data_IF_298473035954
#
_entry.id   IF_298473035954
#
_cell.length_a   1.000
_cell.length_b   1.000
_cell.length_c   1.000
_cell.angle_alpha   90.00
_cell.angle_beta   90.00
_cell.angle_gamma   90.00
#
_symmetry.space_group_name_H-M   'P 1'
#
loop_
_entity.id
_entity.type
_entity.pdbx_description
1 polymer ?
#
# COMPACT_ATOMS: atom_id res chain seq x y z
N UNK A 1 -18.10 11.37 0.48
CA UNK A 1 -16.88 10.84 1.85
C UNK A 1 -16.00 11.94 1.71
N UNK A 2 -15.27 12.33 0.49
CA UNK A 2 -14.22 13.42 1.14
C UNK A 2 -14.68 14.50 1.61
N UNK A 3 -15.84 14.88 1.52
CA UNK A 3 -16.88 15.95 2.22
C UNK A 3 -16.42 16.20 3.82
N UNK A 4 -16.42 14.59 4.15
CA UNK A 4 -16.72 14.52 6.12
C UNK A 4 -15.13 14.71 5.95
N UNK A 5 -14.04 14.35 5.73
CA UNK A 5 -12.81 14.76 5.77
C UNK A 5 -12.18 16.45 5.57
N UNK A 6 -12.62 17.36 6.00
CA UNK A 6 -12.30 18.57 6.04
C UNK A 6 -10.81 18.58 5.97
N UNK A 7 -9.93 17.78 7.13
CA UNK A 7 -8.56 18.09 7.23
C UNK A 7 -7.74 17.38 6.32
N UNK A 8 -8.59 16.54 5.23
CA UNK A 8 -7.48 15.83 4.18
C UNK A 8 -7.71 16.56 3.18
N UNK A 9 -6.41 17.02 2.10
CA UNK A 9 -6.44 17.75 1.09
C UNK A 9 -6.31 16.12 0.24
N UNK A 10 -7.46 16.31 -0.92
CA UNK A 10 -7.79 14.83 -1.77
C UNK A 10 -7.67 15.39 -2.86
N UNK A 11 -6.81 14.40 -3.75
CA UNK A 11 -6.77 14.86 -4.89
C UNK A 11 -7.22 13.34 -5.44
N UNK A 12 -8.10 13.08 -6.32
CA UNK A 12 -8.30 11.81 -7.11
C UNK A 12 -8.36 11.53 -8.16
N UNK A 13 -7.48 10.45 -8.56
CA UNK A 13 -7.20 9.94 -9.99
C UNK A 13 -8.17 8.71 -10.34
N UNK A 14 -8.68 8.72 -11.50
CA UNK A 14 -9.62 7.55 -12.04
C UNK A 14 -8.74 6.84 -13.37
N UNK A 15 -8.37 5.59 -13.01
CA UNK A 15 -7.93 4.80 -14.62
C UNK A 15 -7.97 3.13 -13.92
N UNK A 16 -7.10 2.74 -14.82
CA UNK A 16 -6.93 1.34 -14.54
C UNK A 16 -5.46 1.01 -14.41
N UNK A 17 -5.12 -0.26 -13.80
CA UNK A 17 -3.30 -0.48 -13.42
C UNK A 17 -2.33 0.49 -13.81
N UNK A 18 -1.93 0.78 -15.56
CA UNK A 18 -1.34 1.39 -16.08
C UNK A 18 -1.31 2.60 -16.07
N UNK A 19 -2.88 2.90 -16.13
CA UNK A 19 -2.90 4.99 -15.95
C UNK A 19 -2.88 5.09 -15.00
N UNK A 20 -3.12 4.33 -13.95
CA UNK A 20 -2.56 5.04 -12.67
C UNK A 20 -1.40 5.23 -12.04
N UNK A 21 -0.46 4.08 -12.68
CA UNK A 21 1.07 4.60 -12.62
C UNK A 21 1.49 5.77 -13.43
N UNK A 22 0.92 6.03 -14.82
CA UNK A 22 1.39 7.35 -15.47
C UNK A 22 0.79 8.64 -14.98
N UNK A 23 -0.39 8.59 -14.47
CA UNK A 23 -1.01 9.66 -13.57
C UNK A 23 -0.18 9.72 -12.34
N UNK A 24 -0.04 8.69 -11.55
CA UNK A 24 1.43 9.57 -10.30
C UNK A 24 2.49 10.00 -11.08
N UNK A 25 2.90 9.88 -12.08
CA UNK A 25 4.23 10.57 -12.54
C UNK A 25 4.37 11.99 -13.15
N UNK A 26 2.65 12.32 -12.99
CA UNK A 26 2.68 13.58 -13.38
C UNK A 26 2.42 14.51 -12.26
N UNK A 27 2.74 14.34 -11.01
CA UNK A 27 2.74 14.77 -9.91
C UNK A 27 3.87 15.11 -8.73
N UNK A 28 3.98 16.22 -8.25
CA UNK A 28 5.60 15.82 -7.27
C UNK A 28 4.78 15.31 -6.24
N UNK A 29 5.22 14.24 -6.25
CA UNK A 29 5.41 13.34 -4.78
C UNK A 29 5.70 13.79 -3.38
N UNK A 30 6.31 14.78 -3.21
CA UNK A 30 7.10 15.02 -2.11
C UNK A 30 5.86 16.17 -1.53
N UNK A 31 4.91 16.77 -2.17
CA UNK A 31 3.76 17.13 -1.96
C UNK A 31 2.72 16.62 -1.39
N UNK A 32 2.84 15.33 -1.17
CA UNK A 32 1.40 13.96 -0.73
C UNK A 32 2.34 13.63 1.05
N UNK A 33 1.56 13.06 2.00
CA UNK A 33 1.94 12.28 2.81
C UNK A 33 1.52 10.72 3.09
N UNK A 34 0.35 10.65 1.63
CA UNK A 34 0.39 9.43 1.43
C UNK A 34 -0.38 9.19 0.31
N UNK A 35 -0.51 7.82 -0.29
CA UNK A 35 -1.11 7.46 -1.05
C UNK A 35 -2.51 6.38 -0.85
N UNK A 36 -3.42 6.82 -1.39
CA UNK A 36 -4.77 5.71 -0.92
C UNK A 36 -5.16 5.30 -2.05
N UNK A 37 -4.99 3.29 -1.98
CA UNK A 37 -5.33 2.93 -3.31
C UNK A 37 -5.52 1.74 -2.47
N UNK A 38 -6.12 0.84 -3.89
CA UNK A 38 -6.92 -0.72 -3.79
C UNK A 38 -6.26 -1.39 -4.95
N UNK A 39 -6.20 -3.12 -4.51
CA UNK A 39 -6.33 -4.15 -5.40
C UNK A 39 -4.86 -4.13 -5.43
N UNK A 40 -4.37 -4.71 -6.90
CA UNK A 40 -3.83 -4.81 -7.72
C UNK A 40 -2.40 -3.22 -8.29
N UNK A 41 -3.70 -2.05 -8.26
CA UNK A 41 -3.42 -1.08 -8.42
C UNK A 41 -2.12 -0.69 -7.05
N UNK A 42 -2.87 -0.78 -5.79
CA UNK A 42 -1.58 -0.76 -4.64
C UNK A 42 -0.56 -1.30 -4.78
N UNK A 43 -0.95 -2.80 -4.92
CA UNK A 43 0.48 -3.48 -5.06
C UNK A 43 1.45 -2.62 -5.99
N UNK A 44 0.94 -2.26 -7.64
CA UNK A 44 1.77 -1.91 -8.40
C UNK A 44 2.48 -0.25 -8.13
N UNK A 45 1.74 0.67 -7.27
CA UNK A 45 2.11 2.08 -6.85
C UNK A 45 3.30 1.52 -5.69
N UNK A 46 3.06 0.76 -4.37
CA UNK A 46 4.22 0.47 -3.78
C UNK A 46 5.97 0.45 -3.98
N UNK A 47 5.79 -0.42 -5.63
CA UNK A 47 7.06 -0.90 -5.97
C UNK A 47 7.30 0.77 -6.73
N UNK A 48 6.83 1.93 -7.24
CA UNK A 48 6.96 3.04 -7.95
C UNK A 48 7.53 4.12 -6.97
N UNK A 49 7.38 4.12 -5.31
CA UNK A 49 6.86 5.00 -4.68
C UNK A 49 7.22 4.78 -3.10
N UNK A 50 8.20 5.97 -2.93
CA UNK A 50 8.84 5.76 -1.27
C UNK A 50 7.35 6.32 0.05
N UNK A 51 6.89 6.89 -0.07
CA UNK A 51 5.33 7.23 -0.06
C UNK A 51 5.30 5.72 0.69
N UNK A 52 3.62 6.26 1.95
CA UNK A 52 3.40 5.06 2.42
C UNK A 52 1.66 5.07 1.31
N UNK A 53 2.14 3.82 1.18
CA UNK A 53 0.33 3.18 0.50
C UNK A 53 -0.70 2.62 1.01
N UNK A 54 -1.98 3.79 1.47
CA UNK A 54 -2.70 2.45 2.49
C UNK A 54 -3.82 1.77 1.44
N UNK A 55 -4.24 1.01 2.15
CA UNK A 55 -5.11 0.30 0.92
C UNK A 55 -6.95 0.34 1.54
N UNK A 56 -7.20 0.66 0.34
CA UNK A 56 -8.90 0.71 0.44
C UNK A 56 -9.63 -0.78 0.67
N UNK A 57 -9.71 -1.62 2.00
CA UNK A 57 -10.05 -2.93 2.04
C UNK A 57 -11.49 -3.23 1.56
N UNK A 58 -11.19 -4.66 0.97
CA UNK A 58 -12.94 -5.07 0.56
C UNK A 58 -13.46 -5.54 2.12
N UNK A 59 -14.20 -5.01 2.86
CA UNK A 59 -14.36 -5.84 3.93
C UNK A 59 -15.52 -7.09 3.70
N UNK A 60 -15.73 -7.80 4.77
CA UNK A 60 -16.54 -9.12 4.75
C UNK A 60 -17.55 -8.29 4.91
N UNK A 61 -18.28 -7.54 5.14
CA UNK A 61 -20.11 -6.98 4.73
C UNK A 61 -19.63 -6.44 3.13
N UNK A 62 -19.26 -5.90 2.85
CA UNK A 62 -18.36 -6.01 1.30
C UNK A 62 -18.67 -7.22 0.61
N UNK A 63 -18.65 -8.50 0.67
CA UNK A 63 -18.28 -9.35 0.10
C UNK A 63 -19.72 -10.44 0.69
N UNK A 64 -20.19 -10.34 1.29
CA UNK A 64 -21.58 -10.41 2.10
C UNK A 64 -22.64 -10.25 0.71
N UNK A 65 -22.57 -8.47 0.71
CA UNK A 65 -23.48 -8.05 0.02
C UNK A 65 -23.14 -8.42 -1.33
N UNK A 66 -22.21 -8.82 -2.21
CA UNK A 66 -21.94 -9.60 -3.72
C UNK A 66 -22.67 -11.26 -3.38
N UNK A 67 -21.99 -11.84 -2.52
CA UNK A 67 -22.77 -13.18 -2.33
C UNK A 67 -23.83 -12.95 -2.25
N UNK A 68 -24.74 -12.02 -1.36
CA UNK A 68 -26.02 -11.96 -1.48
C UNK A 68 -26.99 -11.49 -2.89
N UNK A 69 -26.20 -10.73 -3.47
CA UNK A 69 -27.31 -10.15 -4.61
C UNK A 69 -26.69 -11.42 -5.67
N UNK A 70 -26.35 -12.49 -5.70
CA UNK A 70 -25.84 -13.47 -6.57
C UNK A 70 -26.37 -14.68 -6.07
N UNK A 71 -27.01 -14.74 -4.92
CA UNK A 71 -27.61 -16.00 -4.21
C UNK A 71 -28.76 -16.75 -4.92
N UNK A 72 -29.58 -16.10 -5.98
CA UNK A 72 -30.42 -17.06 -6.60
C UNK A 72 -29.95 -17.33 -8.43
N UNK A 73 -28.97 -16.36 -8.64
CA UNK A 73 -28.30 -17.20 -10.23
C UNK A 73 -27.56 -18.35 -10.19
N UNK A 74 -28.94 -18.75 -11.85
CA UNK A 74 -28.72 -19.85 -12.25
C UNK A 74 -27.55 -19.83 -12.71
N UNK A 75 -26.60 -20.42 -12.48
CA UNK A 75 -25.67 -20.55 -13.52
C UNK A 75 -24.14 -20.97 -12.38
N UNK A 76 -23.04 -21.33 -13.14
CA UNK A 76 -21.40 -21.23 -12.64
C UNK A 76 -20.70 -20.12 -11.97
N UNK A 77 -20.80 -20.07 -10.74
CA UNK A 77 -19.98 -18.55 -10.39
C UNK A 77 -18.66 -18.55 -9.90
N UNK A 78 -17.59 -17.84 -10.25
CA UNK A 78 -16.29 -17.84 -10.07
C UNK A 78 -16.07 -16.41 -9.53
N UNK A 79 -15.50 -16.77 -8.25
CA UNK A 79 -14.55 -15.50 -7.64
C UNK A 79 -13.35 -15.13 -7.98
N UNK A 80 -13.21 -14.28 -8.67
CA UNK A 80 -11.18 -14.31 -9.48
C UNK A 80 -11.04 -13.23 -8.61
N UNK A 81 -9.45 -13.02 -7.60
CA UNK A 81 -9.34 -12.24 -6.82
C UNK A 81 -7.66 -12.60 -6.49
N UNK A 82 -7.33 -11.49 -5.64
CA UNK A 82 -5.58 -11.53 -5.01
C UNK A 82 -6.35 -12.41 -3.45
N UNK A 83 -5.62 -12.69 -3.11
CA UNK A 83 -5.27 -13.82 -2.37
C UNK A 83 -5.93 -13.74 -0.64
N UNK A 84 -5.49 -12.06 -0.35
CA UNK A 84 -6.04 -11.42 1.06
C UNK A 84 -7.91 -11.50 0.76
N UNK A 85 -8.21 -11.10 -0.52
CA UNK A 85 -9.79 -10.83 -0.82
C UNK A 85 -10.37 -12.48 -1.02
N UNK A 86 -9.67 -13.50 -1.48
CA UNK A 86 -9.56 -14.41 -1.94
C UNK A 86 -10.18 -15.58 -0.55
N UNK A 87 -9.09 -15.18 0.68
CA UNK A 87 -9.55 -15.85 2.53
C UNK A 87 -10.62 -15.76 3.04
N UNK A 88 -10.87 -14.46 2.55
CA UNK A 88 -12.11 -13.46 3.35
C UNK A 88 -13.58 -14.12 2.61
N UNK A 89 -13.27 -14.42 1.60
CA UNK A 89 -14.65 -14.69 0.51
C UNK A 89 -14.59 -16.12 0.95
N UNK A 90 -13.33 -16.95 0.93
CA UNK A 90 -13.66 -18.55 1.60
C UNK A 90 -14.59 -18.92 2.64
N UNK A 91 -14.13 -17.79 3.96
CA UNK A 91 -14.37 -18.03 5.31
C UNK A 91 -16.08 -17.90 5.28
N UNK A 92 -16.17 -16.66 4.56
CA UNK A 92 -17.84 -16.37 4.39
C UNK A 92 -18.42 -17.26 3.47
N UNK A 93 -18.14 -18.05 2.40
CA UNK A 93 -18.85 -18.99 1.48
C UNK A 93 -19.18 -20.40 2.61
N UNK A 94 -18.15 -20.84 3.18
CA UNK A 94 -17.63 -21.89 4.14
C UNK A 94 -19.17 -21.76 5.14
N UNK A 95 -18.96 -20.11 6.03
CA UNK A 95 -19.82 -20.02 6.96
C UNK A 95 -21.78 -19.40 6.42
N UNK A 96 -21.61 -19.15 4.99
CA UNK A 96 -22.77 -19.42 4.52
C UNK A 96 -23.16 -20.09 3.62
N UNK A 97 -22.49 -21.67 3.83
CA UNK A 97 -22.84 -22.70 3.03
C UNK A 97 -23.06 -22.27 1.61
N UNK A 98 -22.62 -21.29 1.14
CA UNK A 98 -22.40 -20.95 -0.09
C UNK A 98 -21.70 -21.53 -1.17
N UNK A 99 -21.72 -22.72 -2.49
CA UNK A 99 -21.00 -23.56 -3.13
C UNK A 99 -20.30 -22.88 -4.35
N UNK A 100 -19.44 -21.46 -4.04
CA UNK A 100 -18.38 -20.86 -4.91
C UNK A 100 -17.70 -21.37 -5.31
N UNK A 101 -16.95 -21.15 -5.95
CA UNK A 101 -15.18 -21.60 -6.39
C UNK A 101 -14.86 -20.23 -6.28
N UNK A 102 -13.51 -20.19 -5.96
CA UNK A 102 -12.71 -19.51 -5.72
C UNK A 102 -11.31 -19.29 -6.22
N UNK A 103 -10.86 -18.80 -7.32
CA UNK A 103 -9.56 -18.36 -7.49
C UNK A 103 -8.63 -17.60 -7.47
N UNK A 104 -7.67 -17.66 -7.34
CA UNK A 104 -6.84 -16.40 -7.57
C UNK A 104 -5.65 -15.94 -7.82
N UNK A 105 -5.59 -14.96 -8.17
CA UNK A 105 -4.56 -14.27 -9.24
C UNK A 105 -3.41 -13.78 -8.30
N UNK A 106 -2.24 -13.86 -8.59
CA UNK A 106 -1.37 -13.77 -8.56
C UNK A 106 -0.24 -12.56 -9.14
N UNK A 107 -0.72 -11.94 -10.13
CA UNK A 107 -0.14 -10.72 -10.77
C UNK A 107 -1.68 -10.51 -11.54
N UNK A 108 -2.02 -9.52 -11.99
CA UNK A 108 -2.83 -8.76 -12.69
C UNK A 108 -2.66 -9.02 -14.63
N UNK A 109 -1.39 -9.62 -14.83
CA UNK A 109 -1.35 -9.85 -16.35
C UNK A 109 -1.49 -11.34 -16.21
N UNK A 110 -1.70 -11.88 -15.68
CA UNK A 110 -2.05 -13.65 -15.33
C UNK A 110 -3.74 -13.77 -15.28
N UNK A 111 -4.68 -12.42 -15.27
CA UNK A 111 -6.31 -12.34 -15.35
C UNK A 111 -7.15 -12.81 -16.51
N UNK A 112 -6.36 -12.63 -17.49
CA UNK A 112 -6.39 -12.79 -18.62
C UNK A 112 -6.68 -14.42 -19.14
N UNK A 113 -6.07 -15.04 -19.10
CA UNK A 113 -5.77 -16.33 -19.25
C UNK A 113 -6.29 -17.29 -18.25
N UNK A 114 -6.15 -16.73 -16.79
CA UNK A 114 -7.35 -17.57 -15.96
C UNK A 114 -8.87 -17.01 -16.08
N UNK A 115 -9.37 -16.14 -16.67
CA UNK A 115 -10.71 -15.39 -17.39
C UNK A 115 -11.19 -16.63 -18.59
N UNK A 116 -9.95 -17.03 -19.41
CA UNK A 116 -10.67 -17.29 -20.51
C UNK A 116 -10.65 -19.34 -20.51
N UNK A 117 -9.86 -19.67 -19.23
CA UNK A 117 -10.21 -21.18 -18.52
C UNK A 117 -11.34 -21.17 -17.42
N UNK A 118 -11.31 -20.04 -17.19
CA UNK A 118 -13.02 -20.61 -16.72
C UNK A 118 -14.47 -20.47 -17.37
N UNK A 119 -14.18 -19.59 -18.20
CA UNK A 119 -14.87 -19.66 -19.44
C UNK A 119 -14.78 -21.10 -19.96
N UNK A 120 -14.23 -21.60 -20.79
CA UNK A 120 -13.67 -23.14 -20.62
C UNK A 120 -14.21 -24.30 -20.21
N UNK A 121 -14.29 -23.78 -19.09
CA UNK A 121 -14.56 -24.30 -17.58
C UNK A 121 -16.46 -24.38 -17.72
N UNK A 122 -16.97 -23.52 -18.60
CA UNK A 122 -18.44 -23.26 -18.46
C UNK A 122 -18.96 -22.40 -17.01
N UNK A 123 -17.93 -21.38 -16.34
CA UNK A 123 -18.21 -20.24 -15.79
C UNK A 123 -18.78 -19.15 -16.43
N UNK A 124 -20.10 -18.69 -16.18
CA UNK A 124 -21.12 -17.99 -16.77
C UNK A 124 -20.98 -16.81 -15.86
N UNK A 125 -20.35 -15.94 -14.51
CA UNK A 125 -20.44 -15.46 -13.80
C UNK A 125 -19.07 -15.12 -13.39
N UNK A 126 -18.70 -14.42 -13.32
CA UNK A 126 -17.19 -13.87 -12.56
C UNK A 126 -17.27 -12.45 -11.71
N UNK A 127 -17.21 -12.58 -10.26
CA UNK A 127 -17.13 -11.92 -9.39
C UNK A 127 -15.64 -11.42 -9.13
N UNK A 128 -14.98 -10.16 -8.95
CA UNK A 128 -13.70 -10.37 -9.45
C UNK A 128 -13.43 -8.83 -9.53
N UNK A 129 -11.88 -8.36 -9.40
CA UNK A 129 -11.03 -7.13 -9.56
C UNK A 129 -11.51 -6.45 -11.00
N UNK A 130 -11.21 -5.30 -11.24
CA UNK A 130 -11.36 -4.64 -12.55
C UNK A 130 -10.60 -5.12 -13.99
N UNK A 131 -9.71 -5.66 -13.41
CA UNK A 131 -8.77 -6.18 -14.72
C UNK A 131 -9.81 -7.28 -15.17
N UNK A 132 -9.67 -8.57 -14.17
CA UNK A 132 -10.88 -9.65 -14.40
C UNK A 132 -12.15 -9.20 -15.04
N UNK A 133 -12.59 -8.37 -14.62
CA UNK A 133 -13.83 -7.74 -15.49
C UNK A 133 -14.07 -7.40 -16.60
N UNK A 134 -12.87 -6.63 -16.95
CA UNK A 134 -12.91 -6.25 -17.97
C UNK A 134 -12.34 -7.42 -19.15
N UNK A 135 -11.42 -8.46 -18.82
CA UNK A 135 -11.65 -9.50 -19.12
C UNK A 135 -12.48 -10.16 -19.53
N UNK A 136 -12.94 -10.45 -18.68
CA UNK A 136 -14.45 -11.05 -18.53
C UNK A 136 -15.62 -10.56 -20.08
N UNK A 137 -16.05 -9.53 -19.19
CA UNK A 137 -16.85 -8.77 -20.46
C UNK A 137 -16.31 -8.84 -22.17
N UNK A 138 -15.01 -8.67 -22.13
CA UNK A 138 -14.60 -9.15 -23.79
C UNK A 138 -14.79 -10.33 -24.19
N UNK A 139 -14.95 -11.13 -23.10
CA UNK A 139 -15.40 -12.63 -23.90
C UNK A 139 -16.63 -13.57 -23.24
N UNK A 140 -17.34 -11.85 -23.72
CA UNK A 140 -19.06 -12.30 -23.49
C UNK A 140 -19.38 -12.77 -21.92
N UNK A 141 -18.76 -12.78 -20.81
CA UNK A 141 -18.87 -13.12 -19.71
C UNK A 141 -19.79 -12.28 -18.40
N UNK A 142 -20.80 -12.77 -18.05
CA UNK A 142 -21.07 -11.82 -17.23
C UNK A 142 -20.12 -11.74 -16.22
N UNK A 143 -19.89 -10.32 -15.46
CA UNK A 143 -19.24 -9.97 -14.58
C UNK A 143 -19.99 -8.99 -13.37
N UNK A 144 -19.28 -9.46 -11.88
CA UNK A 144 -19.53 -7.96 -11.05
C UNK A 144 -18.30 -8.21 -10.42
N UNK A 145 -18.23 -6.68 -10.76
CA UNK A 145 -16.98 -5.95 -9.98
C UNK A 145 -17.13 -6.13 -8.38
N UNK A 146 -16.04 -6.60 -7.50
CA UNK A 146 -15.38 -6.25 -6.44
C UNK A 146 -15.40 -4.68 -5.70
N UNK A 147 -16.25 -4.36 -4.99
CA UNK A 147 -15.87 -3.19 -5.00
C UNK A 147 -16.15 -2.44 -3.49
N UNK A 148 -15.43 -1.78 -2.83
CA UNK A 148 -15.51 -1.38 -1.74
C UNK A 148 -16.77 -0.44 -1.08
N UNK A 149 -17.66 -0.35 -0.25
CA UNK A 149 -18.31 0.34 -0.01
C UNK A 149 -18.14 2.01 0.94
N UNK A 150 -18.80 2.94 0.95
CA UNK A 150 -18.46 4.19 1.52
C UNK A 150 -17.90 3.47 2.57
N UNK A 151 -18.63 2.96 3.74
CA UNK A 151 -17.71 2.30 4.87
C UNK A 151 -16.51 2.07 5.34
N UNK A 152 -15.81 1.33 4.11
CA UNK A 152 -14.63 1.12 3.69
C UNK A 152 -13.45 2.07 3.45
N UNK A 153 -13.66 2.77 2.50
CA UNK A 153 -13.60 4.35 1.96
C UNK A 153 -13.11 4.95 3.11
N UNK A 154 -13.95 4.78 4.41
CA UNK A 154 -13.85 5.61 5.57
C UNK A 154 -13.29 5.78 6.73
N UNK A 155 -12.85 4.07 6.79
CA UNK A 155 -12.44 3.14 7.54
C UNK A 155 -10.40 3.29 7.08
N UNK A 156 -10.09 3.59 5.72
CA UNK A 156 -9.28 3.80 5.37
C UNK A 156 -8.43 5.11 5.24
N UNK A 157 -9.47 6.14 5.57
CA UNK A 157 -9.27 7.85 5.93
C UNK A 157 -8.90 7.73 7.30
N UNK A 158 -9.49 7.12 8.14
CA UNK A 158 -9.61 6.79 9.63
C UNK A 158 -8.32 6.43 9.55
N UNK A 159 -7.98 5.31 9.37
CA UNK A 159 -6.35 4.55 9.15
C UNK A 159 -5.26 5.45 8.69
N UNK A 160 -5.77 6.60 7.90
CA UNK A 160 -4.58 7.37 7.57
C UNK A 160 -3.79 8.47 8.64
N UNK A 161 -5.21 9.02 8.40
CA UNK A 161 -5.34 10.03 10.02
C UNK A 161 -4.93 10.04 11.18
N UNK A 162 -4.98 8.53 11.91
CA UNK A 162 -4.25 7.98 12.57
C UNK A 162 -2.90 7.41 12.58
N UNK A 163 -2.30 7.38 11.42
CA UNK A 163 -0.83 6.93 11.33
C UNK A 163 -0.71 8.59 10.81
N UNK A 164 -0.87 9.48 10.51
CA UNK A 164 -0.62 10.69 10.07
C UNK A 164 -0.32 11.15 11.51
N UNK A 165 -0.81 11.00 12.75
CA UNK A 165 -1.06 12.08 13.92
C UNK A 165 0.13 11.42 15.06
N UNK A 166 0.00 9.89 14.40
CA UNK A 166 1.60 9.30 15.40
C UNK A 166 2.80 9.59 14.33
N UNK A 167 2.97 9.93 13.28
CA UNK A 167 4.31 10.59 12.64
C UNK A 167 4.28 11.86 12.93
N UNK A 168 3.13 13.40 12.99
CA UNK A 168 3.29 14.25 13.25
C UNK A 168 4.64 14.39 14.27
N UNK A 169 4.64 14.16 15.61
CA UNK A 169 5.52 14.15 16.57
C UNK A 169 6.82 14.02 16.37
N UNK A 170 7.26 13.10 15.15
CA UNK A 170 8.13 12.58 14.71
C UNK A 170 8.97 13.68 13.59
N UNK A 171 8.38 14.33 13.31
CA UNK A 171 8.66 15.12 11.89
C UNK A 171 9.14 16.43 12.55
N UNK A 172 8.40 16.81 13.63
CA UNK A 172 8.72 18.24 14.43
C UNK A 172 9.91 17.38 14.83
N UNK A 173 10.15 16.59 15.73
CA UNK A 173 11.38 16.60 16.25
C UNK A 173 12.64 16.05 15.37
N UNK A 174 12.10 16.07 14.03
CA UNK A 174 13.41 15.53 13.26
C UNK A 174 13.91 16.97 12.60
N UNK A 175 12.56 17.71 12.42
CA UNK A 175 12.51 19.15 11.81
C UNK A 175 13.13 20.33 12.81
N UNK A 176 13.23 20.35 14.23
CA UNK A 176 13.76 20.57 14.79
C UNK A 176 15.43 20.79 15.07
N UNK A 177 15.61 19.16 15.00
CA UNK A 177 17.24 18.34 15.05
C UNK A 177 17.73 19.02 13.82
N UNK A 178 17.53 19.05 13.08
CA UNK A 178 17.70 19.75 11.34
C UNK A 178 18.16 21.46 11.59
N UNK A 179 17.00 21.64 12.10
CA UNK A 179 17.23 23.42 12.30
C UNK A 179 18.44 24.00 13.17
N UNK A 180 18.61 22.89 14.53
CA UNK A 180 19.76 22.86 15.11
C UNK A 180 21.12 22.57 14.66
N UNK A 181 20.94 21.60 13.71
CA UNK A 181 22.42 21.13 13.34
C UNK A 181 22.76 22.16 12.41
N UNK A 182 22.07 22.87 11.65
CA UNK A 182 21.71 23.79 10.62
C UNK A 182 22.58 25.41 11.31
N UNK A 183 21.96 25.91 12.36
CA UNK A 183 22.87 26.83 13.24
C UNK A 183 23.57 26.30 13.80
N UNK A 184 24.27 25.59 14.24
CA UNK A 184 25.69 25.01 14.92
C UNK A 184 26.67 24.79 13.70
N UNK A 185 26.41 24.25 12.56
CA UNK A 185 27.71 24.16 11.48
C UNK A 185 27.76 22.42 11.40
N UNK A 186 27.52 21.80 12.50
CA UNK A 186 27.69 20.54 12.72
C UNK A 186 27.33 19.13 11.45
N UNK A 187 27.78 18.52 11.35
CA UNK A 187 28.17 17.40 10.26
C UNK A 187 27.06 16.45 10.74
N UNK A 188 26.08 15.94 10.55
CA UNK A 188 25.82 14.90 10.90
C UNK A 188 25.32 13.58 9.52
N UNK A 189 25.87 12.36 10.50
CA UNK A 189 26.02 11.10 9.47
C UNK A 189 25.34 9.97 10.47
N UNK A 190 24.02 9.51 9.64
CA UNK A 190 23.19 8.38 10.63
C UNK A 190 23.00 7.22 9.40
N UNK A 191 23.49 6.54 10.49
CA UNK A 191 23.89 5.04 10.01
C UNK A 191 23.07 3.98 10.13
N UNK A 192 22.33 2.77 9.64
CA UNK A 192 21.11 1.85 10.42
C UNK A 192 22.71 0.62 11.02
N UNK A 193 21.92 0.11 11.08
CA UNK A 193 22.35 -1.34 12.30
C UNK A 193 23.55 -2.19 11.52
N UNK A 194 23.80 -1.98 10.30
CA UNK A 194 24.00 -2.69 9.07
C UNK A 194 25.21 -1.51 8.66
N UNK A 195 25.93 -0.72 9.16
CA UNK A 195 26.52 0.43 9.01
C UNK A 195 26.46 1.14 7.59
N UNK A 196 25.32 1.00 7.32
CA UNK A 196 25.18 1.64 5.79
C UNK A 196 24.11 3.17 5.99
N UNK A 197 25.14 4.37 5.32
CA UNK A 197 24.84 5.61 5.61
C UNK A 197 23.14 5.80 5.23
N UNK A 198 22.44 6.28 5.58
CA UNK A 198 21.20 6.66 5.54
C UNK A 198 20.65 8.02 5.58
N UNK A 199 21.10 8.58 6.15
CA UNK A 199 21.16 10.30 5.97
C UNK A 199 22.63 11.01 6.15
N UNK A 200 22.59 11.89 5.51
CA UNK A 200 24.16 12.81 5.72
C UNK A 200 23.37 14.24 5.59
N UNK A 201 23.71 15.13 6.61
CA UNK A 201 23.61 16.67 6.32
C UNK A 201 25.16 17.67 6.96
N UNK A 202 25.24 18.81 6.29
CA UNK A 202 26.49 19.46 6.08
C UNK A 202 27.43 19.40 5.12
N UNK A 203 28.83 20.34 5.14
CA UNK A 203 29.36 20.42 3.88
C UNK A 203 30.64 19.48 3.97
N UNK A 204 30.58 18.44 4.60
CA UNK A 204 31.24 17.52 4.75
C UNK A 204 32.19 16.58 3.84
N UNK A 205 33.18 16.53 3.10
CA UNK A 205 33.31 15.64 1.68
C UNK A 205 32.81 14.23 2.38
N UNK A 206 31.93 13.58 1.90
CA UNK A 206 31.53 12.39 2.15
C UNK A 206 31.88 11.38 2.17
N UNK A 207 33.36 11.11 1.35
CA UNK A 207 33.44 9.87 1.44
C UNK A 207 34.60 9.24 2.23
N UNK A 208 35.48 10.47 2.80
CA UNK A 208 36.32 9.89 3.35
C UNK A 208 35.67 9.45 5.08
N UNK A 209 34.96 10.64 5.60
CA UNK A 209 34.37 10.27 6.91
C UNK A 209 32.87 9.46 6.90
N UNK A 210 32.72 8.81 6.01
CA UNK A 210 31.63 7.73 5.89
C UNK A 210 32.78 6.70 5.96
N UNK A 211 33.81 6.41 5.35
CA UNK A 211 34.49 5.44 5.53
C UNK A 211 35.15 5.56 7.29
N UNK A 212 35.30 6.07 7.24
CA UNK A 212 36.21 6.67 8.91
C UNK A 212 34.87 5.99 9.74
N UNK A 213 33.81 6.75 10.23
CA UNK A 213 32.54 6.20 10.90
C UNK A 213 32.22 5.24 10.48
N UNK A 214 32.11 4.53 9.40
CA UNK A 214 31.33 3.21 8.80
C UNK A 214 32.58 1.77 9.99
N UNK A 215 33.65 2.65 9.88
CA UNK A 215 34.88 1.73 10.90
C UNK A 215 34.96 1.84 12.28
N UNK A 216 34.21 2.67 12.77
CA UNK A 216 34.59 3.27 14.02
C UNK A 216 33.76 3.44 14.86
N UNK A 217 31.95 3.28 14.30
CA UNK A 217 30.78 2.71 15.68
C UNK A 217 31.07 1.52 15.33
N UNK A 218 30.77 0.91 16.63
CA UNK A 218 30.73 -0.23 17.44
C UNK A 218 29.30 -0.73 16.74
N UNK A 219 29.27 -1.89 16.16
CA UNK A 219 27.91 -2.72 16.08
C UNK A 219 27.06 -2.49 17.57
N UNK A 220 26.03 -1.81 17.70
CA UNK A 220 25.16 -1.48 18.88
C UNK A 220 24.28 -2.71 18.55
N UNK A 221 24.93 -3.76 19.46
CA UNK A 221 23.75 -4.99 20.09
C UNK A 221 22.72 -4.22 20.16
N UNK A 222 21.52 -4.52 20.02
CA UNK A 222 20.19 -4.33 19.83
C UNK A 222 19.95 -4.76 21.89
N UNK A 223 20.34 -3.62 22.64
CA UNK A 223 19.92 -3.73 23.95
C UNK A 223 18.59 -3.42 24.42
N UNK A 224 17.62 -4.18 24.81
CA UNK A 224 16.66 -3.23 25.22
C UNK A 224 16.92 -2.09 25.98
N UNK A 225 15.70 -1.01 25.51
CA UNK A 225 15.91 0.16 26.58
C UNK A 225 17.36 1.09 26.58
N UNK A 226 17.72 1.13 25.86
CA UNK A 226 18.91 2.74 26.20
C UNK A 226 19.21 3.48 24.49
N UNK A 227 19.01 4.77 24.85
CA UNK A 227 18.71 5.55 23.65
C UNK A 227 20.31 5.81 23.53
N UNK A 228 20.92 6.07 22.08
CA UNK A 228 22.30 6.01 21.62
C UNK A 228 23.19 7.15 22.02
N UNK A 229 23.60 6.59 22.74
CA UNK A 229 25.06 7.13 23.46
C UNK A 229 25.57 8.20 22.20
N UNK A 230 25.10 9.35 22.58
CA UNK A 230 26.11 10.32 21.63
C UNK A 230 27.47 10.61 21.61
N UNK A 231 28.39 10.09 20.49
CA UNK A 231 29.88 10.02 20.45
C UNK A 231 30.45 11.64 19.90
N UNK A 232 30.42 12.44 20.54
CA UNK A 232 30.89 13.55 20.48
C UNK A 232 32.50 13.58 20.37
N UNK A 233 32.60 13.44 19.46
CA UNK A 233 34.62 13.12 18.79
C UNK A 233 34.68 14.65 17.80
N UNK A 234 35.95 15.13 18.69
CA UNK A 234 36.48 16.05 17.91
C UNK A 234 37.37 15.25 17.25
N UNK A 235 37.16 16.05 15.82
CA UNK A 235 37.84 15.56 14.56
C UNK A 235 39.24 16.40 14.69
N UNK A 236 40.37 15.90 14.22
CA UNK A 236 41.47 16.96 13.92
C UNK A 236 41.59 17.37 12.78
#
# INVERSE_FOLDING_TARGET
>A
TAKEYPQLDITVEVGPIYEGLKRLQKYDLSQFDAILSRGGTKMEIEKHTTLPVFEIPISYFDLLNIIKLVEHYQGKIAILTYENIAHAAKVLCNLLHFPYNIFIINAWHNAKEKVQQLKDQGYTLIIGDAVSVIHAEKLGIQSILLTSSAASVRDAFDQILKVCSYMEPFQIDVSLFHHYCQSHQENILYFDCQKKLLYTEGDADEQPLQTFCAHQIPVLKKSNNTYPETMAGQFP
#
